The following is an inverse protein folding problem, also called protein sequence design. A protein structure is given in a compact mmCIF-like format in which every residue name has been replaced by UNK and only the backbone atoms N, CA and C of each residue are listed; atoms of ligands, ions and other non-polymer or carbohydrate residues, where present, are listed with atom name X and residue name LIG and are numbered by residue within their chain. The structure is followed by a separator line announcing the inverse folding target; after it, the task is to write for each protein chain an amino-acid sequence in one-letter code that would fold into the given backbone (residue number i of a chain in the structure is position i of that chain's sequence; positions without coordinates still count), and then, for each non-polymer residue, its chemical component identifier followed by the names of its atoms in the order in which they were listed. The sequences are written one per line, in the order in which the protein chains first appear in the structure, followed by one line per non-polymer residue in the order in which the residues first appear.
data_IF_785504256022
#
_entry.id   IF_785504256022
#
_cell.length_a   1.000
_cell.length_b   1.000
_cell.length_c   1.000
_cell.angle_alpha   90.00
_cell.angle_beta   90.00
_cell.angle_gamma   90.00
#
_symmetry.space_group_name_H-M   'P 1'
#
loop_
_entity.id
_entity.type
_entity.pdbx_description
1 polymer ?
#
# COMPACT_ATOMS: atom_id res chain seq x y z
N UNK A 1 -6.32 5.59 19.66
CA UNK A 1 -7.01 4.04 19.96
C UNK A 1 -7.08 3.91 21.38
N UNK A 2 -6.26 2.96 21.75
CA UNK A 2 -6.59 2.41 23.33
C UNK A 2 -5.79 1.18 23.57
N UNK A 3 -6.19 0.66 24.89
CA UNK A 3 -5.81 -0.65 24.95
C UNK A 3 -7.24 -1.70 24.88
N UNK A 4 -6.72 -3.31 25.07
CA UNK A 4 -7.39 -4.07 25.37
C UNK A 4 -7.75 -4.40 26.75
N UNK A 5 -8.83 -4.98 27.59
CA UNK A 5 -8.73 -5.17 29.27
C UNK A 5 -7.51 -6.07 29.71
N UNK A 6 -7.25 -7.25 28.89
CA UNK A 6 -5.91 -8.22 29.06
C UNK A 6 -4.73 -7.72 28.23
N UNK A 7 -4.56 -6.84 27.46
CA UNK A 7 -3.16 -6.48 26.99
C UNK A 7 -2.21 -6.09 27.68
N UNK A 8 -0.86 -5.94 27.54
CA UNK A 8 0.06 -5.32 28.37
C UNK A 8 -0.23 -3.78 27.93
N UNK A 9 -0.11 -2.81 29.28
CA UNK A 9 -0.43 -1.52 29.07
C UNK A 9 0.96 -0.77 29.44
N UNK A 10 1.26 0.17 28.96
CA UNK A 10 2.54 0.93 28.98
C UNK A 10 2.87 2.45 28.57
N UNK A 11 2.55 3.30 29.60
CA UNK A 11 3.42 4.48 29.02
C UNK A 11 5.06 4.64 29.22
N UNK A 12 5.47 4.78 28.00
CA UNK A 12 6.74 5.29 27.82
C UNK A 12 6.78 7.13 28.21
N UNK A 13 7.72 7.35 28.84
CA UNK A 13 7.94 8.38 29.65
C UNK A 13 9.23 9.16 28.94
N UNK A 14 9.70 9.76 28.12
CA UNK A 14 10.52 10.78 27.93
C UNK A 14 11.44 11.84 28.70
N UNK A 15 12.29 11.44 29.05
CA UNK A 15 13.07 12.63 29.49
C UNK A 15 14.55 13.20 28.72
N UNK A 16 14.60 14.12 29.39
CA UNK A 16 15.96 14.86 29.10
C UNK A 16 17.12 14.34 29.74
N UNK A 17 18.10 14.10 28.66
CA UNK A 17 18.97 12.95 29.23
C UNK A 17 19.66 13.58 30.49
N UNK A 18 20.02 14.59 31.48
CA UNK A 18 20.18 15.14 32.14
C UNK A 18 19.07 15.36 33.66
N UNK A 19 17.44 14.78 32.95
CA UNK A 19 16.56 14.88 33.44
C UNK A 19 16.67 13.89 35.14
N UNK A 20 16.34 14.28 36.21
CA UNK A 20 16.62 13.39 37.26
C UNK A 20 14.88 12.37 37.39
N UNK A 21 14.84 11.13 37.06
CA UNK A 21 13.47 10.29 37.37
C UNK A 21 13.20 10.66 38.22
N UNK A 22 11.85 11.28 39.07
CA UNK A 22 11.60 11.40 40.26
C UNK A 22 10.18 11.82 40.08
N UNK A 23 9.57 11.37 41.25
CA UNK A 23 7.70 11.45 41.48
C UNK A 23 7.41 10.28 40.74
N UNK A 24 6.06 9.83 40.81
CA UNK A 24 5.11 9.24 40.43
C UNK A 24 4.43 9.54 39.23
N UNK A 25 4.25 8.52 38.71
CA UNK A 25 3.04 8.13 37.15
C UNK A 25 1.97 7.88 37.52
N UNK A 26 0.85 8.49 37.37
CA UNK A 26 -0.63 8.19 37.24
C UNK A 26 -0.89 7.61 36.56
N UNK A 27 -2.47 6.74 36.68
CA UNK A 27 -3.13 6.56 35.70
C UNK A 27 -4.78 7.44 36.14
N UNK A 28 -4.95 8.00 35.47
CA UNK A 28 -6.54 8.77 36.00
C UNK A 28 -7.77 8.42 35.42
N UNK A 29 -9.29 7.61 35.67
CA UNK A 29 -9.84 7.43 34.89
C UNK A 29 -10.48 8.93 34.78
N UNK A 30 -11.17 9.15 33.74
CA UNK A 30 -12.50 9.91 33.55
C UNK A 30 -13.67 10.34 33.97
N UNK A 31 -14.13 10.41 34.90
CA UNK A 31 -15.96 9.97 35.28
C UNK A 31 -16.55 10.89 34.65
N UNK A 32 -17.94 10.70 34.53
CA UNK A 32 -18.85 10.89 33.62
C UNK A 32 -19.49 12.62 33.45
N UNK A 33 -18.83 13.14 34.44
CA UNK A 33 -18.86 14.83 34.92
C UNK A 33 -18.07 15.10 34.26
N UNK A 34 -16.83 14.66 33.57
CA UNK A 34 -15.57 14.97 33.59
C UNK A 34 -14.47 15.29 34.24
N UNK A 35 -14.90 14.93 35.88
CA UNK A 35 -13.55 14.43 36.66
C UNK A 35 -12.93 14.00 36.87
N UNK A 36 -11.32 13.53 37.26
CA UNK A 36 -10.74 12.60 37.74
C UNK A 36 -10.36 11.83 38.26
N UNK A 37 -10.20 10.90 38.37
CA UNK A 37 -9.95 9.84 39.84
C UNK A 37 -8.66 8.99 39.55
N UNK A 38 -7.58 9.14 40.40
CA UNK A 38 -6.42 8.35 40.64
C UNK A 38 -6.98 6.82 40.27
N UNK A 39 -6.36 5.66 39.59
CA UNK A 39 -6.44 4.64 39.76
C UNK A 39 -5.27 3.71 39.79
N UNK A 40 -4.53 4.16 39.76
CA UNK A 40 -3.40 4.04 39.78
C UNK A 40 -2.11 4.78 40.07
N UNK A 41 -0.93 4.65 41.08
CA UNK A 41 0.21 5.69 40.75
C UNK A 41 1.29 4.87 41.43
N UNK A 42 2.29 4.99 40.68
CA UNK A 42 3.59 4.86 41.03
C UNK A 42 4.63 4.64 40.23
N UNK A 43 6.22 5.52 40.98
CA UNK A 43 7.23 5.48 40.57
C UNK A 43 7.48 4.64 39.24
N UNK A 44 7.48 5.38 37.78
CA UNK A 44 7.81 4.45 36.65
C UNK A 44 9.47 4.33 37.16
N UNK A 45 9.55 2.57 36.01
CA UNK A 45 11.19 1.75 36.25
C UNK A 45 11.59 2.35 35.17
N UNK A 46 12.95 2.94 35.76
CA UNK A 46 13.86 3.28 34.40
C UNK A 46 14.49 1.92 33.36
N UNK A 47 14.22 2.82 31.88
CA UNK A 47 14.37 1.86 30.91
C UNK A 47 15.74 2.22 30.71
N UNK A 48 16.12 1.57 29.23
CA UNK A 48 17.41 2.06 28.45
C UNK A 48 17.28 3.54 28.14
N UNK A 49 18.42 4.10 27.86
CA UNK A 49 18.63 5.61 26.94
C UNK A 49 18.28 4.86 25.69
N UNK A 50 17.57 6.26 24.79
CA UNK A 50 17.17 5.82 23.31
C UNK A 50 18.01 7.38 22.62
N UNK A 51 18.74 7.14 21.73
CA UNK A 51 19.33 8.39 21.22
C UNK A 51 19.64 9.91 22.13
N UNK A 52 19.25 10.48 22.37
CA UNK A 52 19.84 11.99 23.01
C UNK A 52 18.63 11.57 24.16
N UNK A 53 17.50 10.42 24.54
CA UNK A 53 16.87 10.81 25.67
C UNK A 53 16.65 9.51 26.67
N UNK A 54 16.68 9.76 27.82
CA UNK A 54 16.23 8.54 28.48
C UNK A 54 14.75 8.21 28.73
N UNK A 55 14.43 7.07 29.22
CA UNK A 55 13.15 6.60 29.25
C UNK A 55 12.56 5.79 30.65
N UNK A 56 11.43 5.94 31.16
CA UNK A 56 11.15 5.11 32.02
C UNK A 56 9.56 4.79 31.66
N UNK A 57 9.25 3.92 32.21
CA UNK A 57 8.13 2.61 31.87
C UNK A 57 6.95 2.94 33.05
N UNK A 58 5.89 3.13 32.70
CA UNK A 58 4.61 3.01 33.88
C UNK A 58 3.99 1.86 33.00
N UNK A 59 3.93 0.84 34.16
CA UNK A 59 2.99 -0.13 33.60
C UNK A 59 2.01 -0.52 34.75
N UNK A 60 0.74 -0.20 33.76
CA UNK A 60 -0.61 -0.68 33.83
C UNK A 60 -1.56 -1.60 33.27
N UNK A 61 -0.90 -2.72 33.41
CA UNK A 61 -1.75 -3.78 32.59
C UNK A 61 -2.31 -4.54 33.52
N UNK A 62 -2.59 -4.69 34.89
CA UNK A 62 -3.70 -4.78 35.35
C UNK A 62 -4.75 -3.80 35.99
N UNK A 63 -4.79 -2.54 35.33
CA UNK A 63 -5.78 -2.02 35.22
C UNK A 63 -6.49 -3.01 34.06
N UNK A 64 -7.67 -3.51 34.14
CA UNK A 64 -8.57 -4.11 33.26
C UNK A 64 -10.28 -3.88 33.18
N UNK A 65 -10.25 -2.48 34.20
CA UNK A 65 -11.56 -1.68 34.07
C UNK A 65 -11.98 -1.49 33.37
N UNK A 66 -13.55 -1.19 31.68
CA UNK A 66 -13.16 0.00 30.92
C UNK A 66 -13.62 0.92 31.55
N UNK A 67 -13.36 1.88 30.54
CA UNK A 67 -13.23 3.22 30.54
C UNK A 67 -12.11 4.27 29.95
N UNK A 68 -12.37 5.70 29.99
CA UNK A 68 -11.76 6.59 29.26
C UNK A 68 -10.99 6.82 30.40
N UNK A 69 -9.32 6.68 30.45
CA UNK A 69 -8.17 7.22 30.99
C UNK A 69 -7.31 8.18 30.22
N UNK A 70 -6.81 8.70 31.73
CA UNK A 70 -5.22 9.77 31.24
C UNK A 70 -4.30 9.11 31.36
N UNK A 71 -3.01 9.46 31.34
CA UNK A 71 -1.82 9.41 31.89
C UNK A 71 -1.27 10.63 32.30
N UNK A 72 -0.99 10.57 34.03
CA UNK A 72 0.20 12.20 33.87
C UNK A 72 1.41 12.03 35.14
N UNK A 73 2.62 12.75 34.73
CA UNK A 73 3.29 12.19 34.95
C UNK A 73 4.07 13.95 35.49
N UNK A 74 4.46 14.52 36.59
CA UNK A 74 4.87 16.06 36.42
C UNK A 74 3.45 16.83 36.53
N UNK A 75 4.24 17.94 35.62
CA UNK A 75 2.73 18.48 35.22
C UNK A 75 2.37 18.58 33.50
N UNK A 76 2.67 17.20 32.91
CA UNK A 76 2.27 16.99 31.78
C UNK A 76 1.05 15.85 31.93
N UNK A 77 0.00 15.81 31.43
CA UNK A 77 -1.25 15.37 31.17
C UNK A 77 -1.60 14.54 29.86
N UNK A 78 -2.06 13.03 29.14
CA UNK A 78 -1.82 13.30 27.81
C UNK A 78 -3.34 13.59 27.66
N UNK A 79 -3.55 13.14 26.26
CA UNK A 79 -4.59 12.73 25.71
C UNK A 79 -5.75 11.76 26.25
N UNK A 80 -6.89 11.75 26.65
CA UNK A 80 -7.57 10.71 26.78
C UNK A 80 -7.54 9.46 25.63
N UNK A 81 -7.92 8.55 26.53
CA UNK A 81 -7.59 6.77 25.64
C UNK A 81 -8.86 6.19 26.47
N UNK A 82 -9.19 5.19 26.05
CA UNK A 82 -9.70 3.77 26.41
C UNK A 82 -8.99 2.55 26.54
N UNK A 83 -9.23 2.08 27.64
CA UNK A 83 -9.39 0.30 28.20
C UNK A 83 -10.69 0.10 27.55
N UNK A 84 -10.75 -0.42 26.64
CA UNK A 84 -12.03 -1.28 26.32
C UNK A 84 -11.83 -2.76 25.98
N UNK A 85 -12.81 -3.79 25.52
CA UNK A 85 -12.88 -4.73 24.49
C UNK A 85 -13.01 -4.30 23.39
N UNK A 86 -13.87 -3.75 22.67
CA UNK A 86 -14.14 -3.23 21.41
C UNK A 86 -13.20 -2.11 21.00
N UNK A 87 -12.05 -1.52 21.96
CA UNK A 87 -10.97 -0.58 21.64
C UNK A 87 -10.99 -0.52 20.31
N UNK A 88 -10.51 -1.66 19.30
CA UNK A 88 -9.89 -2.09 17.93
C UNK A 88 -10.86 -2.16 16.86
N UNK A 89 -11.73 -2.55 17.43
CA UNK A 89 -12.88 -2.99 16.30
C UNK A 89 -13.04 -2.28 15.07
N UNK A 90 -12.99 -0.87 15.10
CA UNK A 90 -12.98 0.17 14.36
C UNK A 90 -11.57 0.79 13.66
N UNK A 91 -10.65 0.18 13.85
CA UNK A 91 -8.92 1.12 13.91
C UNK A 91 -8.85 0.95 12.86
N UNK A 92 -8.69 -0.07 12.30
CA UNK A 92 -8.65 -0.50 10.62
C UNK A 92 -9.50 0.24 9.49
N UNK A 93 -10.52 0.89 10.26
CA UNK A 93 -11.54 1.13 8.70
C UNK A 93 -11.00 2.64 8.01
N UNK A 94 -10.00 2.95 8.43
CA UNK A 94 -9.63 4.39 7.82
C UNK A 94 -8.57 4.07 7.27
N UNK A 95 -7.96 2.89 7.06
CA UNK A 95 -7.11 1.78 6.16
C UNK A 95 -7.90 1.46 5.18
N UNK A 96 -8.83 0.74 5.40
CA UNK A 96 -10.08 -0.14 4.36
C UNK A 96 -10.64 1.15 3.80
N UNK A 97 -11.29 1.69 4.58
CA UNK A 97 -12.41 2.88 3.96
C UNK A 97 -11.66 4.23 3.32
N UNK A 98 -10.22 4.62 3.35
CA UNK A 98 -9.73 5.76 2.78
C UNK A 98 -8.44 5.22 2.09
N UNK A 99 -7.76 4.84 2.81
CA UNK A 99 -5.98 4.76 2.45
C UNK A 99 -5.99 3.99 1.36
N UNK A 100 -6.81 2.59 1.28
CA UNK A 100 -6.85 1.82 0.36
C UNK A 100 -7.07 2.54 -1.28
N UNK A 101 -8.86 3.16 -1.03
CA UNK A 101 -9.32 3.69 -2.49
C UNK A 101 -8.64 4.77 -2.70
N UNK A 102 -7.92 5.95 -1.94
CA UNK A 102 -7.15 7.25 -2.34
C UNK A 102 -5.94 6.55 -3.02
N UNK A 103 -5.20 5.18 -2.82
CA UNK A 103 -4.42 5.22 -3.90
C UNK A 103 -4.24 4.30 -4.75
N UNK A 104 -5.80 3.94 -4.97
CA UNK A 104 -6.01 3.01 -6.24
C UNK A 104 -5.30 4.41 -7.80
N UNK A 105 -4.36 3.48 -8.10
CA UNK A 105 -4.66 4.38 -9.58
C UNK A 105 -5.00 3.89 -10.67
N UNK A 106 -5.17 4.50 -11.58
CA UNK A 106 -6.07 4.44 -13.07
C UNK A 106 -7.61 4.44 -12.52
N UNK A 107 -7.52 5.43 -11.75
CA UNK A 107 -8.94 5.72 -11.00
C UNK A 107 -9.58 7.05 -10.72
N UNK A 108 -10.13 7.40 -10.79
CA UNK A 108 -10.46 8.67 -10.49
C UNK A 108 -11.65 8.09 -8.87
N UNK A 109 -10.56 8.76 -8.21
CA UNK A 109 -11.14 8.98 -6.40
C UNK A 109 -12.35 9.95 -5.73
N UNK A 110 -13.42 9.72 -5.93
CA UNK A 110 -14.74 10.68 -5.16
C UNK A 110 -14.84 10.41 -3.53
N UNK A 111 -15.12 11.34 -2.87
CA UNK A 111 -15.37 11.12 -1.88
C UNK A 111 -16.46 12.69 -1.65
N UNK A 112 -17.76 12.77 -1.33
CA UNK A 112 -18.76 13.19 -1.77
C UNK A 112 -18.33 14.39 -2.82
N UNK A 113 -17.85 15.54 -2.12
CA UNK A 113 -17.52 16.67 -2.82
C UNK A 113 -16.53 16.77 -3.21
N UNK A 114 -15.28 16.17 -2.30
CA UNK A 114 -13.62 16.10 -2.70
C UNK A 114 -13.60 14.89 -3.53
N UNK A 115 -12.93 15.69 -4.74
CA UNK A 115 -11.67 14.88 -5.44
C UNK A 115 -10.52 14.31 -4.67
N UNK A 116 -9.80 12.73 -4.39
CA UNK A 116 -8.74 13.21 -4.23
C UNK A 116 -7.29 13.12 -5.29
N UNK A 117 -7.87 12.45 -6.14
CA UNK A 117 -7.18 12.64 -7.30
C UNK A 117 -8.26 12.43 -9.10
N UNK A 118 -7.89 12.05 -9.99
CA UNK A 118 -8.94 12.05 -11.30
C UNK A 118 -8.32 10.46 -11.78
N UNK A 119 -8.56 10.00 -13.01
CA UNK A 119 -8.19 9.11 -13.38
C UNK A 119 -6.97 8.98 -13.84
N UNK A 120 -5.52 8.60 -13.25
CA UNK A 120 -4.38 9.47 -13.23
C UNK A 120 -3.85 8.07 -14.15
N UNK A 121 -2.67 8.47 -14.70
CA UNK A 121 -1.87 7.36 -16.07
C UNK A 121 -2.15 6.92 -16.72
N UNK A 122 -3.53 7.10 -17.03
CA UNK A 122 -4.28 6.77 -18.49
C UNK A 122 -3.53 5.94 -19.91
N UNK A 123 -2.39 6.34 -19.89
CA UNK A 123 -1.05 6.28 -20.87
C UNK A 123 -0.36 5.43 -20.71
N UNK A 124 -0.16 4.81 -19.02
CA UNK A 124 0.86 3.65 -18.85
C UNK A 124 1.02 2.69 -19.73
N UNK A 125 2.22 2.13 -20.69
CA UNK A 125 3.42 3.00 -19.57
C UNK A 125 3.93 2.72 -21.55
N UNK A 126 5.42 3.53 -21.26
CA UNK A 126 6.37 2.76 -22.21
C UNK A 126 7.73 1.94 -21.52
N UNK A 127 8.16 1.16 -22.39
CA UNK A 127 8.88 0.26 -22.37
C UNK A 127 10.49 1.16 -22.03
N UNK A 128 11.23 0.91 -20.84
CA UNK A 128 12.18 1.44 -20.05
C UNK A 128 13.48 1.30 -21.28
N UNK A 129 14.70 2.25 -21.37
CA UNK A 129 15.36 1.87 -21.56
C UNK A 129 16.33 1.12 -20.93
N UNK A 130 17.15 0.06 -22.28
CA UNK A 130 17.63 -1.00 -21.91
C UNK A 130 19.52 0.24 -21.26
N UNK A 131 20.32 -0.86 -20.61
CA UNK A 131 21.31 -0.69 -19.60
C UNK A 131 21.30 0.80 -18.50
N UNK A 132 20.05 0.86 -17.94
CA UNK A 132 19.63 1.66 -17.86
C UNK A 132 19.36 1.88 -16.08
N UNK A 133 20.20 2.48 -15.30
CA UNK A 133 19.94 2.44 -13.48
C UNK A 133 18.98 3.53 -13.16
N UNK A 134 18.33 3.48 -12.92
CA UNK A 134 17.09 4.72 -12.32
C UNK A 134 17.05 5.04 -11.40
N UNK A 135 16.88 6.69 -10.99
CA UNK A 135 17.55 7.35 -9.51
C UNK A 135 16.57 6.72 -8.16
N UNK A 136 15.44 6.00 -8.52
CA UNK A 136 14.48 5.13 -7.33
C UNK A 136 15.10 3.41 -7.43
N UNK A 137 15.96 3.40 -7.25
CA UNK A 137 16.31 2.01 -7.14
C UNK A 137 16.00 0.76 -8.10
N UNK A 138 14.93 1.51 -9.01
CA UNK A 138 14.72 0.56 -10.42
C UNK A 138 16.40 0.26 -11.68
N UNK A 139 16.01 -0.47 -12.39
CA UNK A 139 16.76 -0.64 -13.53
C UNK A 139 16.66 -1.74 -14.16
N UNK A 140 17.07 -1.22 -15.81
CA UNK A 140 16.63 -2.33 -16.89
C UNK A 140 17.76 -3.00 -17.57
N UNK A 141 17.54 -4.15 -17.50
CA UNK A 141 18.91 -4.97 -17.72
C UNK A 141 19.20 -5.07 -19.72
N UNK A 142 20.60 -5.36 -20.27
CA UNK A 142 20.90 -5.75 -21.22
C UNK A 142 19.52 -5.57 -22.38
N UNK A 143 18.31 -5.92 -22.09
CA UNK A 143 17.50 -6.64 -23.10
C UNK A 143 15.92 -5.99 -22.14
N UNK A 144 14.99 -5.60 -23.37
CA UNK A 144 13.71 -5.82 -22.33
C UNK A 144 13.05 -6.50 -21.75
N UNK A 145 13.74 -7.90 -22.36
CA UNK A 145 13.08 -9.22 -22.17
C UNK A 145 11.09 -9.13 -22.46
N UNK A 146 10.76 -8.32 -23.39
CA UNK A 146 9.74 -8.02 -23.95
C UNK A 146 9.70 -8.13 -25.37
N UNK A 147 8.19 -8.15 -25.92
CA UNK A 147 8.40 -7.77 -27.48
C UNK A 147 8.70 -6.18 -28.05
N UNK A 148 8.70 -5.43 -26.92
CA UNK A 148 8.65 -3.93 -27.10
C UNK A 148 9.94 -3.38 -26.84
N UNK A 149 10.24 -2.43 -28.03
CA UNK A 149 11.29 -1.66 -27.98
C UNK A 149 11.69 -0.84 -26.97
N UNK A 150 12.54 0.01 -26.44
CA UNK A 150 12.82 1.01 -25.59
C UNK A 150 12.37 2.62 -26.06
N UNK A 151 11.03 2.62 -25.54
CA UNK A 151 10.34 4.27 -25.42
C UNK A 151 9.01 3.78 -26.42
N UNK A 152 8.89 1.86 -26.51
CA UNK A 152 7.54 1.82 -27.18
C UNK A 152 6.72 1.60 -25.95
N UNK A 153 5.02 2.65 -25.96
CA UNK A 153 4.21 1.58 -25.47
C UNK A 153 3.32 0.17 -25.73
N UNK A 154 3.75 -0.19 -24.08
CA UNK A 154 3.29 -1.41 -23.22
C UNK A 154 1.33 -1.31 -23.63
N UNK A 155 1.06 -1.83 -24.26
CA UNK A 155 -0.65 -1.68 -23.77
C UNK A 155 -0.90 -2.43 -22.89
N UNK A 156 -2.24 -1.80 -22.19
CA UNK A 156 -2.88 -2.70 -21.13
C UNK A 156 -2.15 -3.01 -19.52
N UNK A 157 -1.09 -1.49 -19.41
CA UNK A 157 -0.79 -1.60 -18.20
C UNK A 157 -1.53 -0.64 -17.23
N UNK A 158 -2.12 0.36 -17.81
CA UNK A 158 -2.80 1.11 -17.19
C UNK A 158 -4.28 0.73 -16.74
N UNK A 159 -4.15 -0.31 -15.35
CA UNK A 159 -5.34 -0.65 -14.58
C UNK A 159 -4.55 -1.54 -13.13
N UNK A 160 -5.59 -1.33 -12.15
CA UNK A 160 -4.95 -1.76 -11.13
C UNK A 160 -4.20 -0.92 -10.37
N UNK A 161 -3.62 -1.69 -9.45
CA UNK A 161 -2.60 -1.38 -8.75
C UNK A 161 -2.74 -0.28 -7.48
N UNK A 162 -1.94 -0.04 -6.25
CA UNK A 162 -1.67 1.32 -6.18
C UNK A 162 -0.42 1.82 -6.02
N UNK A 163 -0.36 3.37 -5.14
CA UNK A 163 1.03 3.91 -5.47
C UNK A 163 1.57 3.36 -4.43
N UNK A 164 2.74 2.90 -4.49
CA UNK A 164 3.38 2.33 -3.54
C UNK A 164 3.90 2.51 -2.52
N UNK A 165 4.10 4.79 -2.31
CA UNK A 165 3.98 5.60 -0.97
C UNK A 165 3.68 6.62 -0.74
N UNK A 166 4.48 7.38 -1.25
CA UNK A 166 4.33 8.81 -1.37
C UNK A 166 4.31 9.46 -2.30
N UNK A 167 5.38 8.69 -3.60
CA UNK A 167 5.01 9.09 -4.60
C UNK A 167 4.02 8.66 -5.50
N UNK A 168 3.83 8.61 -6.96
CA UNK A 168 2.97 7.92 -7.73
C UNK A 168 3.06 6.72 -8.99
N UNK A 169 4.45 5.92 -8.20
CA UNK A 169 5.03 4.90 -8.78
C UNK A 169 4.05 3.37 -8.65
N UNK A 170 4.51 2.50 -9.49
CA UNK A 170 4.23 0.82 -9.57
C UNK A 170 5.04 0.29 -8.55
N UNK A 171 5.09 -0.07 -7.95
CA UNK A 171 5.90 -1.52 -7.59
C UNK A 171 5.77 -2.66 -6.88
N UNK A 172 5.83 -3.73 -8.00
CA UNK A 172 5.35 -5.19 -8.23
C UNK A 172 5.73 -5.95 -6.65
N UNK A 173 6.72 -5.51 -6.37
CA UNK A 173 7.01 -6.22 -5.01
C UNK A 173 6.02 -6.04 -3.76
N UNK A 174 5.45 -4.79 -3.59
CA UNK A 174 4.46 -4.29 -2.15
C UNK A 174 3.48 -4.71 -2.61
N UNK A 175 3.08 -4.74 -4.39
CA UNK A 175 1.35 -4.79 -4.64
C UNK A 175 1.37 -6.16 -4.44
N UNK A 176 2.34 -7.11 -4.64
CA UNK A 176 1.68 -8.75 -4.18
C UNK A 176 2.02 -9.03 -2.92
N UNK A 177 2.77 -8.57 -2.22
CA UNK A 177 2.81 -8.78 -0.87
C UNK A 177 1.44 -7.57 0.09
N UNK A 178 1.37 -6.95 -0.15
CA UNK A 178 -0.18 -6.16 0.33
C UNK A 178 -1.28 -7.23 -0.38
N UNK A 179 -1.50 -7.54 -1.63
CA UNK A 179 -2.57 -8.27 -2.05
C UNK A 179 -2.21 -9.97 -0.90
N UNK A 180 -1.48 -10.73 -1.05
CA UNK A 180 -1.23 -11.52 -0.17
C UNK A 180 -1.55 -10.92 1.47
N UNK A 181 -1.50 -9.66 2.00
CA UNK A 181 -1.41 -9.72 3.34
C UNK A 181 -3.12 -9.28 3.15
N UNK A 182 -3.81 -8.84 2.41
CA UNK A 182 -5.13 -8.42 2.74
C UNK A 182 -5.98 -10.03 2.35
N UNK A 183 -5.69 -11.34 1.55
CA UNK A 183 -5.73 -12.75 1.31
C UNK A 183 -5.86 -12.78 2.79
N UNK A 184 -4.75 -12.88 3.57
CA UNK A 184 -4.61 -13.43 5.19
C UNK A 184 -6.07 -12.61 5.73
N UNK A 185 -6.13 -11.49 6.18
CA UNK A 185 -6.68 -10.88 6.50
C UNK A 185 -8.85 -11.41 6.11
N UNK A 186 -8.56 -11.52 4.77
CA UNK A 186 -9.89 -12.23 4.57
C UNK A 186 -10.10 -13.18 4.87
N UNK A 187 -9.42 -14.17 4.71
CA UNK A 187 -9.03 -16.18 5.04
C UNK A 187 -9.61 -15.97 6.93
N UNK A 188 -8.84 -15.08 7.24
CA UNK A 188 -8.74 -15.19 9.13
C UNK A 188 -9.70 -14.06 9.45
N UNK A 189 -10.35 -13.07 9.11
CA UNK A 189 -11.45 -12.52 9.61
C UNK A 189 -12.60 -12.22 9.06
N UNK A 190 -12.58 -12.91 7.88
CA UNK A 190 -14.06 -12.98 6.31
C UNK A 190 -15.02 -11.53 6.82
N UNK A 191 -13.68 -10.37 6.75
CA UNK A 191 -14.48 -8.72 6.76
C UNK A 191 -15.39 -8.63 5.42
N UNK A 192 -16.61 -8.14 5.94
CA UNK A 192 -17.56 -7.89 5.08
C UNK A 192 -17.96 -6.65 5.20
N UNK A 193 -17.33 -5.57 5.13
CA UNK A 193 -17.42 -4.11 5.18
C UNK A 193 -17.53 -3.59 4.18
N UNK A 194 -18.76 -2.67 3.72
CA UNK A 194 -19.23 -2.39 2.77
C UNK A 194 -19.31 -1.01 2.81
N UNK A 195 -18.35 0.00 1.75
CA UNK A 195 -18.79 1.32 2.49
C UNK A 195 -18.06 2.12 0.84
N UNK A 196 -17.74 1.39 -0.16
CA UNK A 196 -16.67 1.95 -1.08
C UNK A 196 -17.23 1.64 -2.52
N UNK A 197 -17.71 2.56 -3.32
CA UNK A 197 -18.28 2.06 -4.79
C UNK A 197 -17.22 2.15 -5.82
N UNK A 198 -16.51 0.82 -6.01
CA UNK A 198 -15.92 0.88 -7.22
C UNK A 198 -16.55 0.11 -8.36
N UNK A 199 -16.06 0.92 -9.80
CA UNK A 199 -16.98 0.88 -11.12
C UNK A 199 -15.52 0.92 -11.87
N UNK A 200 -14.84 -0.09 -12.32
CA UNK A 200 -13.75 -0.05 -13.22
C UNK A 200 -13.92 -0.08 -14.74
N UNK A 201 -15.77 0.03 -15.15
CA UNK A 201 -15.94 0.51 -16.61
C UNK A 201 -15.77 1.84 -16.86
N UNK A 202 -15.79 2.37 -15.48
CA UNK A 202 -15.87 4.21 -15.68
C UNK A 202 -14.86 4.95 -15.46
N UNK A 203 -13.66 3.93 -14.67
CA UNK A 203 -12.56 4.22 -13.65
C UNK A 203 -12.79 5.03 -12.49
N UNK A 204 -13.59 4.52 -11.83
CA UNK A 204 -14.36 5.56 -11.17
C UNK A 204 -14.55 4.66 -9.27
N UNK A 205 -14.29 5.70 -8.44
CA UNK A 205 -14.41 4.98 -6.93
C UNK A 205 -15.26 6.20 -5.90
N UNK A 206 -16.17 5.68 -5.57
CA UNK A 206 -16.54 6.95 -4.70
C UNK A 206 -17.09 6.18 -3.24
N UNK A 207 -16.26 6.67 -2.04
CA UNK A 207 -15.86 6.83 -0.93
C UNK A 207 -16.88 7.04 -0.17
N UNK A 208 -17.80 6.30 0.68
CA UNK A 208 -18.95 6.43 1.56
C UNK A 208 -20.07 5.83 0.87
N UNK A 209 -20.01 5.52 -0.15
CA UNK A 209 -21.16 4.77 -1.20
C UNK A 209 -21.20 3.37 -1.18
N UNK A 210 -22.15 2.09 -0.22
CA UNK A 210 -21.98 0.86 -0.51
C UNK A 210 -22.40 0.15 -1.72
N UNK A 211 -21.74 -1.23 -2.71
CA UNK A 211 -22.15 -0.98 -3.57
C UNK A 211 -22.79 -2.85 -3.67
N UNK A 212 -22.73 -3.27 -2.53
CA UNK A 212 -23.25 -4.40 -2.09
C UNK A 212 -21.93 -5.27 -1.80
N UNK A 213 -20.70 -5.33 -1.96
CA UNK A 213 -19.45 -6.02 -2.22
C UNK A 213 -18.99 -5.47 -1.11
N UNK A 214 -17.97 -6.44 -0.83
CA UNK A 214 -17.04 -6.52 0.81
C UNK A 214 -15.74 -5.70 0.04
N UNK A 215 -15.60 -4.24 0.53
CA UNK A 215 -14.43 -3.63 0.09
C UNK A 215 -13.25 -4.28 -0.13
N UNK A 216 -12.81 -5.05 1.23
CA UNK A 216 -11.47 -6.21 1.29
C UNK A 216 -11.45 -7.07 0.00
N UNK A 217 -12.69 -7.55 -1.02
CA UNK A 217 -12.75 -8.21 -2.13
C UNK A 217 -12.35 -7.87 -3.40
N UNK A 218 -13.22 -6.08 -3.24
CA UNK A 218 -12.45 -5.07 -4.05
C UNK A 218 -11.05 -4.84 -4.59
N UNK A 219 -10.39 -4.81 -3.11
CA UNK A 219 -8.84 -4.51 -3.13
C UNK A 219 -7.92 -5.55 -3.81
N UNK A 220 -8.64 -7.15 -3.07
CA UNK A 220 -7.68 -7.65 -3.89
C UNK A 220 -7.66 -7.69 -4.98
N UNK A 221 -9.23 -7.72 -5.67
CA UNK A 221 -9.69 -7.70 -6.99
C UNK A 221 -8.88 -6.47 -7.90
N UNK A 222 -8.43 -5.16 -7.15
CA UNK A 222 -7.59 -4.01 -7.83
C UNK A 222 -6.17 -4.69 -8.02
N UNK A 223 -5.68 -5.07 -6.84
CA UNK A 223 -4.39 -5.27 -6.83
C UNK A 223 -4.17 -6.64 -7.91
N UNK A 224 -4.81 -7.08 -7.82
CA UNK A 224 -4.78 -8.49 -9.14
C UNK A 224 -4.85 -8.01 -10.49
N UNK A 225 -5.41 -7.33 -10.81
CA UNK A 225 -5.71 -6.63 -11.92
C UNK A 225 -4.57 -6.47 -13.00
N UNK A 226 -3.80 -5.44 -11.64
CA UNK A 226 -2.29 -5.51 -12.73
C UNK A 226 -1.02 -6.08 -12.12
N UNK A 227 -1.11 -7.23 -11.19
CA UNK A 227 -0.39 -8.32 -11.70
C UNK A 227 -0.49 -8.88 -12.82
N UNK A 228 -1.81 -9.75 -13.03
CA UNK A 228 -2.55 -10.23 -14.40
C UNK A 228 -2.41 -9.06 -15.43
N UNK A 229 -1.88 -7.33 -15.68
CA UNK A 229 -1.89 -6.82 -16.67
C UNK A 229 -0.42 -7.41 -17.15
N UNK A 230 0.56 -7.22 -16.16
CA UNK A 230 1.73 -7.82 -16.58
C UNK A 230 2.32 -9.34 -17.16
N UNK A 231 1.61 -9.93 -16.87
CA UNK A 231 1.42 -11.43 -17.45
C UNK A 231 0.66 -11.53 -18.77
N UNK A 232 -0.17 -10.57 -18.51
CA UNK A 232 -0.77 -10.73 -20.51
C UNK A 232 0.04 -9.87 -21.27
N UNK A 233 0.09 -8.64 -20.80
CA UNK A 233 1.24 -7.65 -21.89
C UNK A 233 2.82 -8.14 -22.25
N UNK A 234 3.28 -8.34 -20.95
CA UNK A 234 4.69 -9.40 -21.02
C UNK A 234 5.27 -10.65 -20.31
N UNK A 235 3.94 -11.59 -19.96
CA UNK A 235 4.55 -12.47 -19.57
C UNK A 235 5.15 -12.83 -18.41
N UNK A 236 5.21 -11.84 -17.81
CA UNK A 236 5.97 -12.17 -16.91
C UNK A 236 5.92 -10.77 -15.31
N UNK A 237 6.13 -10.91 -14.25
CA UNK A 237 6.14 -9.76 -13.40
C UNK A 237 7.42 -8.96 -13.72
N UNK A 238 6.97 -7.79 -13.68
CA UNK A 238 7.85 -6.56 -13.81
C UNK A 238 8.47 -5.70 -12.42
N UNK A 239 9.21 -5.60 -12.55
CA UNK A 239 10.21 -4.91 -11.32
C UNK A 239 9.09 -3.63 -10.92
N UNK A 240 8.79 -2.75 -12.27
CA UNK A 240 7.61 -1.73 -11.78
C UNK A 240 7.39 -0.99 -12.98
N UNK A 241 6.82 0.19 -12.36
CA UNK A 241 6.45 1.45 -13.12
C UNK A 241 6.58 2.53 -12.67
N UNK A 242 7.25 3.61 -12.98
CA UNK A 242 7.87 4.96 -12.67
C UNK A 242 8.30 6.17 -13.59
N UNK A 243 7.84 7.02 -13.45
CA UNK A 243 8.29 8.38 -13.81
C UNK A 243 9.55 8.15 -14.75
N UNK A 244 10.32 9.03 -15.80
CA UNK A 244 11.24 9.20 -16.34
C UNK A 244 12.25 9.81 -15.58
N UNK A 245 11.88 10.97 -15.27
CA UNK A 245 12.63 12.04 -14.73
C UNK A 245 12.02 12.26 -12.88
N UNK A 246 13.21 13.25 -12.28
CA UNK A 246 13.05 13.54 -11.21
C UNK A 246 12.11 14.91 -10.77
N UNK A 247 11.88 15.73 -12.16
CA UNK A 247 10.72 16.55 -11.57
C UNK A 247 9.63 16.06 -11.29
N UNK A 248 9.41 14.95 -12.11
CA UNK A 248 7.78 14.42 -12.28
C UNK A 248 8.09 13.22 -11.36
N UNK A 249 9.23 12.99 -10.47
CA UNK A 249 9.08 12.11 -8.97
C UNK A 249 8.83 12.96 -7.80
N UNK A 250 9.29 14.00 -7.74
CA UNK A 250 9.03 15.68 -6.85
C UNK A 250 7.85 15.81 -6.86
N UNK A 251 6.86 15.41 -7.55
CA UNK A 251 5.43 15.68 -8.19
C UNK A 251 4.24 16.12 -6.90
N UNK A 252 3.61 16.60 -6.40
CA UNK A 252 2.72 16.93 -5.13
C UNK A 252 1.71 17.67 -5.68
N UNK A 253 0.42 16.63 -5.76
CA UNK A 253 -0.74 17.29 -6.33
C UNK A 253 -2.04 16.13 -6.59
N UNK A 254 -2.80 16.44 -7.48
CA UNK A 254 -3.55 15.38 -8.13
C UNK A 254 -2.51 14.79 -8.80
N UNK A 255 -2.36 13.37 -8.71
CA UNK A 255 -1.62 12.53 -9.56
C UNK A 255 -2.22 12.47 -11.19
N UNK A 256 -3.37 12.72 -11.69
CA UNK A 256 -4.05 13.34 -13.14
C UNK A 256 -3.14 14.20 -13.45
N UNK A 257 -2.52 15.05 -12.45
CA UNK A 257 -1.97 15.83 -13.37
C UNK A 257 -0.45 15.67 -13.72
N UNK A 258 0.06 14.63 -13.26
CA UNK A 258 1.67 13.87 -13.19
C UNK A 258 1.78 13.90 -14.92
N UNK A 259 1.01 13.52 -15.51
CA UNK A 259 0.51 12.96 -16.75
C UNK A 259 0.05 13.98 -17.99
N UNK A 260 -0.01 14.06 -19.20
CA UNK A 260 -1.15 14.38 -19.66
C UNK A 260 -2.42 13.17 -20.27
N UNK A 261 -2.29 11.99 -20.01
CA UNK A 261 -3.16 11.41 -19.55
C UNK A 261 -2.89 10.37 -21.09
N UNK A 262 -2.20 11.17 -22.24
CA UNK A 262 -2.19 10.50 -23.71
C UNK A 262 -0.90 9.73 -23.82
N UNK A 263 -1.09 8.67 -25.05
CA UNK A 263 -0.08 8.04 -25.15
C UNK A 263 1.15 8.36 -26.21
N UNK A 264 2.51 8.20 -25.93
CA UNK A 264 4.00 9.52 -26.24
C UNK A 264 3.24 8.44 -27.73
N UNK A 265 3.64 9.17 -28.28
CA UNK A 265 3.98 9.58 -30.29
C UNK A 265 5.89 10.11 -30.37
N UNK A 266 6.27 9.63 -30.72
CA UNK A 266 7.46 9.82 -31.30
C UNK A 266 7.69 10.88 -32.81
N UNK A 267 6.29 10.70 -33.19
CA UNK A 267 5.84 11.23 -34.52
C UNK A 267 5.36 12.80 -34.43
N UNK A 268 4.91 12.61 -33.25
CA UNK A 268 4.29 14.54 -32.46
C UNK A 268 5.20 15.18 -32.35
N UNK A 269 4.96 16.62 -32.43
CA UNK A 269 5.67 17.72 -32.09
C UNK A 269 5.37 17.42 -30.17
N UNK A 270 6.26 17.89 -29.11
CA UNK A 270 6.08 18.40 -27.72
C UNK A 270 4.54 19.15 -27.53
N UNK A 271 3.93 19.92 -28.61
CA UNK A 271 2.61 20.34 -28.48
C UNK A 271 1.41 20.12 -29.05
N UNK A 272 1.55 19.07 -30.13
CA UNK A 272 0.62 18.17 -30.70
C UNK A 272 0.28 16.88 -29.84
N UNK A 273 -1.09 16.72 -29.87
CA UNK A 273 -1.78 16.12 -29.26
C UNK A 273 -3.22 15.70 -30.53
N UNK A 274 -3.74 14.39 -30.49
CA UNK A 274 -5.03 14.02 -31.46
C UNK A 274 -5.81 13.81 -30.16
N UNK A 275 -5.74 13.69 -28.93
CA UNK A 275 -6.42 13.55 -27.97
C UNK A 275 -6.96 12.43 -27.59
N UNK A 276 -5.56 11.39 -28.08
CA UNK A 276 -5.53 10.17 -27.50
C UNK A 276 -3.99 9.83 -27.44
N UNK A 277 -3.02 10.52 -28.06
CA UNK A 277 -1.43 10.26 -28.22
C UNK A 277 -1.11 12.33 -28.11
N UNK A 278 0.38 12.06 -27.41
CA UNK A 278 0.64 12.95 -27.98
C UNK A 278 2.08 13.37 -27.88
N UNK A 279 2.71 14.03 -28.43
CA UNK A 279 4.36 14.21 -28.59
C UNK A 279 5.23 14.69 -27.21
N UNK A 280 4.07 15.02 -26.05
CA UNK A 280 4.77 15.22 -24.75
C UNK A 280 5.59 13.48 -24.42
N UNK A 281 6.48 13.29 -23.60
CA UNK A 281 7.65 12.57 -23.20
C UNK A 281 7.17 12.38 -21.92
N UNK A 282 6.21 12.43 -21.57
CA UNK A 282 5.57 12.12 -20.03
C UNK A 282 5.81 10.76 -19.37
N UNK A 283 4.55 9.96 -19.95
CA UNK A 283 4.50 8.71 -19.75
C UNK A 283 5.38 8.14 -18.80
N UNK A 284 5.11 6.91 -17.65
CA UNK A 284 5.98 6.55 -16.85
C UNK A 284 6.56 5.32 -17.93
N UNK A 285 7.69 4.82 -17.12
CA UNK A 285 8.37 3.66 -17.49
C UNK A 285 8.26 2.54 -16.81
N UNK A 286 7.61 1.51 -17.39
CA UNK A 286 7.96 -0.09 -17.47
C UNK A 286 9.02 -0.79 -17.50
N UNK A 287 9.72 -1.13 -16.19
CA UNK A 287 11.05 -1.79 -16.41
C UNK A 287 10.93 -3.32 -15.84
N UNK A 288 11.14 -3.92 -16.88
CA UNK A 288 10.54 -5.03 -17.36
C UNK A 288 11.74 -6.24 -17.09
N UNK A 289 12.93 -6.15 -17.12
CA UNK A 289 13.54 -7.26 -16.50
C UNK A 289 13.26 -8.11 -15.82
N UNK A 290 12.92 -9.65 -16.18
CA UNK A 290 12.94 -10.62 -15.79
C UNK A 290 13.54 -11.02 -14.58
N UNK A 291 12.89 -11.37 -13.31
CA UNK A 291 13.56 -11.85 -11.91
C UNK A 291 12.43 -12.81 -11.69
N UNK A 292 12.97 -14.08 -11.71
CA UNK A 292 12.33 -15.22 -10.88
C UNK A 292 11.93 -14.86 -9.56
N UNK A 293 12.60 -14.41 -8.72
CA UNK A 293 12.19 -14.51 -7.59
C UNK A 293 10.92 -13.12 -7.52
N UNK A 294 10.45 -12.42 -8.30
CA UNK A 294 9.72 -11.37 -8.36
C UNK A 294 8.36 -12.09 -8.98
N UNK A 295 8.90 -12.72 -10.00
CA UNK A 295 7.87 -13.36 -10.83
C UNK A 295 7.08 -14.68 -9.52
N UNK A 296 7.86 -15.38 -9.10
CA UNK A 296 7.52 -16.14 -7.62
C UNK A 296 6.49 -15.39 -6.44
N UNK A 297 6.87 -14.22 -6.42
CA UNK A 297 6.20 -13.50 -5.46
C UNK A 297 4.47 -13.27 -5.99
N UNK A 298 4.39 -12.79 -7.27
CA UNK A 298 3.89 -12.33 -7.86
C UNK A 298 2.65 -13.32 -7.96
N UNK A 299 3.21 -14.62 -8.81
CA UNK A 299 2.27 -15.70 -9.01
C UNK A 299 2.09 -16.07 -7.49
N UNK A 300 2.53 -16.15 -6.68
CA UNK A 300 1.73 -16.81 -5.33
C UNK A 300 0.69 -15.98 -4.66
N UNK A 301 0.54 -14.26 -4.94
CA UNK A 301 -0.48 -13.45 -4.51
C UNK A 301 -1.41 -13.88 -5.16
N UNK A 302 -1.34 -13.98 -6.86
CA UNK A 302 -2.25 -14.29 -7.93
C UNK A 302 -2.97 -15.80 -7.47
N UNK A 303 -2.11 -16.73 -6.82
CA UNK A 303 -2.66 -17.81 -6.39
C UNK A 303 -3.48 -17.65 -5.52
N UNK A 304 -3.39 -16.63 -4.04
CA UNK A 304 -3.59 -16.54 -3.29
C UNK A 304 -5.07 -16.27 -3.31
N UNK A 305 -5.41 -14.89 -4.18
CA UNK A 305 -6.55 -13.73 -4.80
C UNK A 305 -6.92 -14.79 -5.24
N UNK A 306 -6.63 -16.18 -5.73
CA UNK A 306 -8.10 -16.69 -6.53
C UNK A 306 -8.50 -17.31 -5.51
N UNK A 307 -8.07 -17.53 -4.74
CA UNK A 307 -9.15 -18.93 -3.66
C UNK A 307 -9.97 -17.54 -2.95
N UNK A 308 -9.31 -16.05 -2.48
CA UNK A 308 -10.47 -15.30 -1.92
C UNK A 308 -11.76 -14.52 -3.20
N UNK A 309 -11.24 -14.92 -3.77
CA UNK A 309 -12.18 -14.03 -5.45
C UNK A 309 -13.01 -15.20 -5.43
N UNK A 310 -13.26 -16.82 -5.03
CA UNK A 310 -13.70 -17.48 -6.15
C UNK A 310 -15.23 -17.51 -5.77
N UNK A 311 -16.10 -16.96 -4.60
CA UNK A 311 -17.25 -16.67 -5.01
C UNK A 311 -17.82 -15.67 -4.97
N UNK A 312 -16.41 -14.27 -5.17
CA UNK A 312 -16.89 -12.91 -5.25
C UNK A 312 -16.71 -12.79 -7.11
N UNK A 313 -15.81 -12.71 -7.46
CA UNK A 313 -15.86 -12.71 -9.45
C UNK A 313 -14.93 -14.10 -9.25
N UNK A 314 -15.59 -15.34 -9.39
CA UNK A 314 -15.51 -16.57 -10.17
C UNK A 314 -14.33 -16.71 -11.86
N UNK A 315 -15.04 -15.45 -12.33
CA UNK A 315 -14.14 -15.77 -13.85
C UNK A 315 -12.74 -14.96 -13.82
N UNK A 316 -12.22 -13.77 -12.85
CA UNK A 316 -11.34 -13.05 -12.37
C UNK A 316 -10.43 -14.03 -11.50
N UNK A 317 -11.23 -14.85 -10.50
CA UNK A 317 -10.49 -16.04 -9.80
C UNK A 317 -9.73 -17.09 -10.56
N UNK A 318 -10.26 -17.53 -11.60
CA UNK A 318 -9.84 -18.65 -12.58
C UNK A 318 -8.92 -18.05 -13.00
N UNK A 319 -8.92 -16.68 -13.93
CA UNK A 319 -7.66 -16.52 -14.33
C UNK A 319 -6.97 -15.84 -13.55
N UNK A 320 -6.91 -15.44 -12.24
CA UNK A 320 -5.34 -15.41 -11.73
C UNK A 320 -4.92 -17.01 -11.14
N UNK A 321 -5.10 -18.04 -11.12
CA UNK A 321 -5.13 -18.82 -11.00
C UNK A 321 -4.74 -20.04 -12.01
N UNK A 322 -5.32 -19.79 -13.20
CA UNK A 322 -4.65 -20.32 -14.40
C UNK A 322 -3.19 -19.68 -14.65
N UNK A 323 -3.19 -18.41 -14.84
CA UNK A 323 -2.13 -17.62 -14.70
C UNK A 323 -1.10 -17.85 -13.78
N UNK A 324 -0.90 -18.05 -12.80
CA UNK A 324 -0.66 -18.54 -11.59
C UNK A 324 0.14 -19.74 -11.88
N UNK A 325 -0.36 -20.86 -12.45
CA UNK A 325 -0.05 -22.21 -12.47
C UNK A 325 1.13 -21.97 -14.17
N UNK A 326 0.39 -21.56 -14.82
CA UNK A 326 1.19 -21.55 -16.16
C UNK A 326 2.50 -20.52 -15.94
N UNK A 327 3.17 -19.95 -14.93
CA UNK A 327 4.06 -19.08 -14.54
C UNK A 327 5.15 -19.83 -13.62
N UNK A 328 4.27 -20.72 -12.84
CA UNK A 328 5.32 -21.71 -12.58
C UNK A 328 5.22 -23.08 -13.48
N UNK A 329 4.84 -23.24 -13.86
CA UNK A 329 5.15 -24.02 -15.63
C UNK A 329 6.16 -23.40 -15.63
N UNK A 330 6.32 -22.27 -16.10
CA UNK A 330 7.53 -21.88 -17.18
C UNK A 330 8.71 -21.72 -16.23
N UNK A 331 8.66 -21.20 -14.92
CA UNK A 331 9.97 -21.11 -14.25
C UNK A 331 10.58 -22.61 -13.66
N UNK A 332 9.42 -23.20 -13.51
CA UNK A 332 10.17 -24.78 -13.26
C UNK A 332 11.10 -25.20 -14.19
N UNK A 333 10.61 -24.66 -15.80
CA UNK A 333 11.46 -25.64 -16.94
C UNK A 333 12.64 -24.85 -17.30
N UNK A 334 13.36 -24.02 -16.82
CA UNK A 334 14.85 -23.33 -16.31
C UNK A 334 15.11 -23.09 -15.76
N UNK A 335 16.49 -22.73 -15.26
CA UNK A 335 16.97 -21.95 -14.19
C UNK A 335 16.57 -20.84 -14.23
N UNK A 336 16.66 -20.24 -12.76
CA UNK A 336 16.33 -19.37 -12.39
C UNK A 336 16.55 -17.91 -13.01
N UNK A 337 15.84 -16.77 -13.52
CA UNK A 337 16.01 -15.76 -14.51
C UNK A 337 16.74 -14.91 -13.41
N UNK A 338 18.16 -14.54 -13.22
CA UNK A 338 18.78 -13.57 -11.94
C UNK A 338 18.62 -12.42 -12.23
N UNK A 339 17.87 -11.47 -11.68
CA UNK A 339 18.33 -9.96 -11.96
C UNK A 339 17.85 -9.14 -10.54
N UNK A 340 19.16 -8.46 -10.00
CA UNK A 340 19.15 -8.24 -9.07
C UNK A 340 19.18 -6.56 -8.80
N UNK A 341 18.63 -5.36 -8.56
CA UNK A 341 18.72 -4.33 -8.35
C UNK A 341 17.98 -4.07 -7.39
N UNK A 342 18.43 -2.88 -6.05
CA UNK A 342 17.68 -2.29 -4.90
C UNK A 342 16.80 -3.73 -3.91
N UNK A 343 15.61 -2.77 -4.06
CA UNK A 343 14.31 -3.70 -3.69
C UNK A 343 13.51 -3.97 -4.55
N UNK A 344 13.42 -3.86 -6.01
CA UNK A 344 12.61 -3.74 -6.79
C UNK A 344 12.25 -4.68 -7.63
N UNK A 345 13.40 -6.24 -7.50
CA UNK A 345 13.37 -7.25 -7.83
C UNK A 345 13.42 -8.59 -7.24
N UNK A 346 12.42 -8.26 -6.54
CA UNK A 346 11.92 -9.36 -5.70
C UNK A 346 12.82 -9.86 -4.46
N UNK A 347 12.30 -10.59 -3.55
CA UNK A 347 13.19 -11.12 -2.36
C UNK A 347 14.45 -12.20 -2.91
N UNK A 348 15.27 -13.12 -1.60
CA UNK A 348 16.14 -13.98 -2.26
C UNK A 348 15.44 -15.08 -2.67
N UNK A 349 15.56 -15.88 -3.52
CA UNK A 349 15.41 -17.09 -3.69
C UNK A 349 14.79 -18.00 -2.72
N UNK A 350 15.79 -18.05 -1.49
CA UNK A 350 16.05 -19.16 -0.37
C UNK A 350 15.12 -18.32 0.56
N UNK A 351 14.33 -17.40 0.42
CA UNK A 351 13.17 -16.62 1.11
C UNK A 351 12.07 -17.10 0.65
#
# INVERSE_FOLDING_TARGET
VGYLPQQTKRAVIELDARAKLSGDAELLRVNPDGSTTTVKKRQPEKHDNYTRYQYAVFDFSDVTTSGVYQLRYGETTTAPFSIDASVLDNAWHPTLDHYFPVQMDHMLINEAYRVWHGASHLDDALQAPVNHTHFDLYAQGPTTDTPYEPGEHIPGLNVGGWYDAGDYDIRTQTQYHTITSLVQTWEEFGLTRDTTLVDYERKYVDIHVPDGKPDLLQQIEHGSLALLAQYKAVGHAIPGIIVPDLSQYTHLGDGLTMTDNLIYDAAMSDTESDGTRSGVFDDRWAFTSKSTPLNYGSMAALAAASRAMADYNPALAAECRDTAIAAWQEEASHAPDMFKVGNTTGGGLEE
#
